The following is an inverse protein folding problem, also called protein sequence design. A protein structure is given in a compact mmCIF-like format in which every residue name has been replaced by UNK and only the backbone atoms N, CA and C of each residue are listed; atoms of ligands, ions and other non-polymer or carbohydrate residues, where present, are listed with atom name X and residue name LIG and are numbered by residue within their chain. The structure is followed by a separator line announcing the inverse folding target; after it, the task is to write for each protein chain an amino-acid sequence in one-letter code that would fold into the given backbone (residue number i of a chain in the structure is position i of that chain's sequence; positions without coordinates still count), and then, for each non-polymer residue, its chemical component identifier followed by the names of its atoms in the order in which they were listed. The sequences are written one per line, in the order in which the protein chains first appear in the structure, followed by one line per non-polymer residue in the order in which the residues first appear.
data_IF_038127142738
#
_entry.id   IF_038127142738
#
_cell.length_a   1.000
_cell.length_b   1.000
_cell.length_c   1.000
_cell.angle_alpha   90.00
_cell.angle_beta   90.00
_cell.angle_gamma   90.00
#
_symmetry.space_group_name_H-M   'P 1'
#
loop_
_entity.id
_entity.type
_entity.pdbx_description
1 polymer ?
#
# COMPACT_ATOMS: atom_id res chain seq x y z
N UNK A 1 -40.81 -72.25 -21.63
CA UNK A 1 -40.62 -71.83 -20.38
C UNK A 1 -38.98 -71.57 -19.53
N UNK A 2 -38.47 -72.79 -20.03
CA UNK A 2 -36.92 -72.69 -19.97
C UNK A 2 -36.22 -71.12 -19.99
N UNK A 3 -36.03 -70.43 -21.42
CA UNK A 3 -36.03 -69.39 -22.33
C UNK A 3 -36.38 -67.85 -21.24
N UNK A 4 -37.72 -68.51 -20.53
CA UNK A 4 -38.04 -67.06 -20.33
C UNK A 4 -37.64 -66.74 -18.87
N UNK A 5 -37.49 -67.92 -18.04
CA UNK A 5 -36.93 -68.14 -16.15
C UNK A 5 -35.30 -67.45 -16.63
N UNK A 6 -34.46 -67.43 -17.91
CA UNK A 6 -32.93 -67.36 -18.25
C UNK A 6 -33.11 -65.93 -18.08
N UNK A 7 -33.59 -64.99 -18.56
CA UNK A 7 -34.59 -63.84 -19.28
C UNK A 7 -34.52 -62.95 -17.96
N UNK A 8 -34.99 -64.03 -17.31
CA UNK A 8 -35.61 -63.41 -15.93
C UNK A 8 -34.69 -62.89 -14.87
N UNK A 9 -33.74 -64.26 -14.47
CA UNK A 9 -32.73 -64.15 -13.64
C UNK A 9 -31.16 -63.09 -14.24
N UNK A 10 -31.26 -62.90 -15.86
CA UNK A 10 -30.07 -62.53 -16.02
C UNK A 10 -30.28 -60.82 -15.92
N UNK A 11 -31.88 -60.35 -16.05
CA UNK A 11 -32.58 -58.82 -15.76
C UNK A 11 -32.19 -58.78 -14.18
N UNK A 12 -32.73 -59.89 -13.24
CA UNK A 12 -32.69 -59.81 -11.47
C UNK A 12 -31.37 -59.43 -11.25
N UNK A 13 -30.09 -59.92 -11.89
CA UNK A 13 -28.55 -60.08 -12.07
C UNK A 13 -28.30 -58.21 -12.31
N UNK A 14 -29.10 -57.98 -13.69
CA UNK A 14 -28.86 -56.41 -13.91
C UNK A 14 -29.02 -55.45 -13.15
N UNK A 15 -30.33 -55.72 -12.39
CA UNK A 15 -30.86 -54.81 -11.29
C UNK A 15 -30.02 -54.96 -10.13
N UNK A 16 -29.44 -56.00 -9.81
CA UNK A 16 -28.28 -55.97 -8.48
C UNK A 16 -27.47 -55.14 -8.26
N UNK A 17 -26.84 -55.04 -9.63
CA UNK A 17 -25.36 -54.76 -10.00
C UNK A 17 -25.83 -52.90 -9.98
N UNK A 18 -27.21 -52.73 -10.58
CA UNK A 18 -27.42 -51.07 -10.66
C UNK A 18 -27.68 -50.96 -9.54
N UNK A 19 -28.49 -51.47 -8.55
CA UNK A 19 -28.64 -51.23 -7.13
C UNK A 19 -26.98 -51.03 -6.25
N UNK A 20 -26.26 -51.95 -6.29
CA UNK A 20 -25.14 -51.87 -5.94
C UNK A 20 -24.43 -50.71 -6.47
N UNK A 21 -23.88 -50.52 -7.55
CA UNK A 21 -23.74 -49.02 -8.49
C UNK A 21 -24.26 -47.83 -7.88
N UNK A 22 -25.56 -47.80 -7.93
CA UNK A 22 -26.13 -46.88 -6.86
C UNK A 22 -25.71 -46.55 -5.51
N UNK A 23 -25.70 -47.90 -4.74
CA UNK A 23 -25.28 -47.38 -3.10
C UNK A 23 -23.42 -46.53 -3.41
N UNK A 24 -22.83 -47.34 -4.38
CA UNK A 24 -21.32 -47.08 -4.56
C UNK A 24 -21.37 -45.28 -4.43
N UNK A 25 -22.37 -44.92 -5.52
CA UNK A 25 -22.17 -43.15 -5.65
C UNK A 25 -22.85 -42.82 -4.32
N UNK A 26 -23.80 -43.25 -3.79
CA UNK A 26 -24.36 -42.38 -2.54
C UNK A 26 -23.45 -42.25 -2.05
N UNK A 27 -22.30 -43.46 -1.87
CA UNK A 27 -20.98 -42.53 -0.71
C UNK A 27 -20.41 -41.77 -1.37
N UNK A 28 -20.17 -42.08 -2.39
CA UNK A 28 -19.19 -40.65 -3.15
C UNK A 28 -19.49 -39.60 -3.13
N UNK A 29 -21.00 -39.57 -2.98
CA UNK A 29 -21.58 -38.11 -2.97
C UNK A 29 -21.48 -37.52 -1.82
N UNK A 30 -21.66 -38.37 -0.54
CA UNK A 30 -21.49 -38.33 0.65
C UNK A 30 -20.39 -37.42 0.95
N UNK A 31 -19.70 -38.01 0.58
CA UNK A 31 -17.96 -37.63 0.37
C UNK A 31 -17.64 -36.66 -0.03
N UNK A 32 -17.81 -36.19 -1.34
CA UNK A 32 -17.91 -34.96 -1.92
C UNK A 32 -18.89 -33.90 -1.38
N UNK A 33 -19.93 -34.15 -0.03
CA UNK A 33 -20.47 -33.01 0.16
C UNK A 33 -19.83 -33.01 1.31
N UNK A 34 -18.99 -34.15 2.04
CA UNK A 34 -18.08 -33.41 3.32
C UNK A 34 -16.83 -32.33 2.75
N UNK A 35 -16.18 -32.63 1.56
CA UNK A 35 -15.14 -32.39 1.43
C UNK A 35 -15.44 -31.01 0.72
N UNK A 36 -16.51 -30.34 0.14
CA UNK A 36 -17.39 -29.29 0.24
C UNK A 36 -17.41 -28.47 0.98
N UNK A 37 -18.33 -29.02 2.18
CA UNK A 37 -17.75 -28.31 3.24
C UNK A 37 -16.79 -27.86 4.12
N UNK A 38 -15.95 -28.83 3.65
CA UNK A 38 -14.59 -28.58 4.60
C UNK A 38 -13.75 -26.74 3.31
N UNK A 39 -13.88 -27.20 2.33
CA UNK A 39 -13.35 -26.09 1.79
C UNK A 39 -14.48 -24.88 1.93
N UNK A 40 -15.52 -24.52 1.66
CA UNK A 40 -16.35 -23.83 2.01
C UNK A 40 -16.08 -22.98 3.70
N UNK A 41 -15.90 -23.74 4.58
CA UNK A 41 -15.36 -23.33 5.87
C UNK A 41 -14.02 -22.76 5.51
N UNK A 42 -12.95 -23.40 5.23
CA UNK A 42 -11.57 -22.90 4.67
C UNK A 42 -12.22 -21.20 3.76
N UNK A 43 -12.79 -21.32 2.98
CA UNK A 43 -13.00 -19.83 2.98
C UNK A 43 -13.68 -18.82 3.61
N UNK A 44 -14.84 -19.28 4.66
CA UNK A 44 -14.96 -18.21 5.30
C UNK A 44 -13.79 -17.52 6.58
N UNK A 45 -12.88 -18.50 6.77
CA UNK A 45 -12.03 -18.47 7.58
C UNK A 45 -10.69 -17.18 6.72
N UNK A 46 -10.75 -17.37 5.69
CA UNK A 46 -9.74 -16.43 4.78
C UNK A 46 -10.78 -15.28 4.32
N UNK A 47 -12.18 -15.64 4.22
CA UNK A 47 -13.12 -14.41 4.42
C UNK A 47 -12.84 -13.36 5.50
N UNK A 48 -12.98 -13.85 6.42
CA UNK A 48 -12.63 -13.62 8.30
C UNK A 48 -11.63 -13.08 8.55
N UNK A 49 -10.10 -13.37 7.95
CA UNK A 49 -8.64 -12.77 7.70
C UNK A 49 -8.98 -11.23 7.23
N UNK A 50 -9.51 -11.53 5.71
CA UNK A 50 -9.18 -10.67 4.99
C UNK A 50 -10.27 -9.59 5.56
N UNK A 51 -11.61 -9.55 6.17
CA UNK A 51 -12.25 -8.45 6.73
C UNK A 51 -11.55 -7.93 7.86
N UNK A 52 -10.85 -8.63 8.94
CA UNK A 52 -9.49 -8.01 9.75
C UNK A 52 -8.79 -7.69 9.36
N UNK A 53 -7.81 -8.03 8.31
CA UNK A 53 -6.73 -7.24 7.60
C UNK A 53 -7.43 -5.76 6.78
N UNK A 54 -8.73 -5.85 6.62
CA UNK A 54 -9.51 -4.37 5.87
C UNK A 54 -9.64 -3.65 7.14
N UNK A 55 -10.28 -3.79 8.25
CA UNK A 55 -10.32 -3.35 9.68
C UNK A 55 -9.32 -3.04 9.91
N UNK A 56 -8.05 -3.38 9.82
CA UNK A 56 -6.79 -2.86 10.28
C UNK A 56 -6.05 -1.67 9.37
N UNK A 57 -6.56 -1.37 7.91
CA UNK A 57 -5.92 -1.09 7.29
C UNK A 57 -7.10 0.37 7.18
N UNK A 58 -8.04 0.47 7.34
CA UNK A 58 -9.02 1.29 7.84
C UNK A 58 -9.04 2.15 9.26
N UNK A 59 -8.42 1.66 10.20
CA UNK A 59 -7.96 1.71 11.46
C UNK A 59 -6.08 2.70 10.95
N UNK A 60 -5.35 2.21 10.40
CA UNK A 60 -4.35 2.59 10.12
C UNK A 60 -4.55 4.12 9.36
N UNK A 61 -5.54 3.92 8.59
CA UNK A 61 -5.98 5.26 7.83
C UNK A 61 -7.04 6.45 8.47
N UNK A 62 -7.22 5.76 9.29
CA UNK A 62 -7.71 6.74 10.85
C UNK A 62 -6.82 7.10 11.66
N UNK A 63 -6.17 6.60 11.99
CA UNK A 63 -4.76 6.98 12.71
C UNK A 63 -3.87 8.07 12.11
N UNK A 64 -3.46 8.03 10.55
CA UNK A 64 -2.77 9.00 9.61
C UNK A 64 -3.50 10.16 10.06
N UNK A 65 -5.03 9.93 9.73
CA UNK A 65 -5.95 11.48 9.28
C UNK A 65 -6.09 12.09 10.97
N UNK A 66 -5.52 11.50 12.22
CA UNK A 66 -5.51 12.10 13.50
C UNK A 66 -4.00 12.76 13.80
N UNK A 67 -3.23 11.89 12.93
CA UNK A 67 -1.78 12.42 13.33
C UNK A 67 -1.48 13.39 12.58
N UNK A 68 -2.08 14.08 10.82
CA UNK A 68 -2.32 14.75 10.00
C UNK A 68 -2.78 15.95 10.85
N UNK A 69 -3.82 15.73 11.78
CA UNK A 69 -4.75 16.80 12.57
C UNK A 69 -3.94 17.61 13.39
N UNK A 70 -2.98 16.45 13.97
CA UNK A 70 -2.11 17.23 15.35
C UNK A 70 -1.07 18.07 15.18
N UNK A 71 -0.75 17.63 13.66
CA UNK A 71 0.31 18.28 12.96
C UNK A 71 -0.27 19.91 12.74
N UNK A 72 -1.31 19.77 12.06
CA UNK A 72 -1.85 21.15 12.20
C UNK A 72 -2.35 21.91 13.42
N UNK A 73 -2.33 21.59 14.12
CA UNK A 73 -2.14 22.37 15.49
C UNK A 73 -0.85 22.25 16.70
N UNK A 74 -0.38 22.64 15.92
CA UNK A 74 1.49 22.99 16.34
C UNK A 74 2.19 24.08 16.34
N UNK A 75 1.26 25.16 15.16
CA UNK A 75 1.89 26.09 14.14
C UNK A 75 1.31 27.59 15.55
N UNK A 76 1.18 27.15 16.52
CA UNK A 76 0.97 28.05 17.97
C UNK A 76 1.68 28.82 19.16
N UNK A 77 3.16 28.08 19.15
CA UNK A 77 3.86 29.04 19.88
C UNK A 77 5.38 29.90 18.96
N UNK A 78 4.82 31.38 19.56
CA UNK A 78 5.86 32.10 19.09
C UNK A 78 6.22 33.06 17.54
N UNK A 79 5.62 33.68 17.46
CA UNK A 79 6.24 35.33 17.03
C UNK A 79 5.32 35.99 17.28
N UNK A 80 6.10 37.01 18.61
CA UNK A 80 5.24 38.58 18.61
C UNK A 80 5.67 39.08 17.63
N UNK A 81 5.28 39.68 16.70
CA UNK A 81 5.82 40.96 15.62
C UNK A 81 4.42 41.66 15.07
N UNK A 82 3.77 43.34 15.73
CA UNK A 82 3.19 44.13 15.52
C UNK A 82 3.75 44.76 14.66
N UNK A 83 2.78 44.68 13.34
CA UNK A 83 2.73 45.74 12.92
C UNK A 83 1.10 46.09 12.11
N UNK A 84 -0.05 46.72 12.65
CA UNK A 84 -0.97 46.98 12.27
C UNK A 84 -1.26 47.20 10.88
N UNK A 85 -2.34 46.80 10.05
CA UNK A 85 -3.36 47.81 9.89
C UNK A 85 -4.76 47.21 9.54
N UNK A 86 -6.16 47.63 9.81
CA UNK A 86 -6.78 46.87 9.56
C UNK A 86 -7.60 46.79 8.00
N UNK A 87 -8.88 45.75 7.37
CA UNK A 87 -9.80 46.34 7.40
C UNK A 87 -10.97 45.29 7.35
N UNK A 88 -12.03 45.02 7.85
CA UNK A 88 -12.97 43.86 8.23
C UNK A 88 -14.09 44.32 6.82
N UNK A 89 -14.90 43.75 6.37
CA UNK A 89 -16.31 43.30 6.79
C UNK A 89 -16.79 41.97 6.70
N UNK A 90 -17.83 41.61 7.83
CA UNK A 90 -18.53 40.37 7.67
C UNK A 90 -19.34 40.99 6.90
N UNK A 91 -20.54 39.70 6.00
CA UNK A 91 -21.39 39.24 7.02
C UNK A 91 -22.09 37.86 7.37
N UNK A 92 -22.98 37.72 8.09
CA UNK A 92 -24.59 37.18 8.53
C UNK A 92 -24.72 35.61 8.62
N UNK A 93 -24.71 34.90 9.64
CA UNK A 93 -26.00 34.29 10.36
C UNK A 93 -26.49 32.95 9.24
N UNK A 94 -26.69 31.56 9.20
CA UNK A 94 -27.68 31.00 9.08
C UNK A 94 -27.50 29.49 10.15
N UNK A 95 -28.78 29.34 11.10
CA UNK A 95 -28.80 28.43 12.41
C UNK A 95 -29.59 27.03 11.23
N UNK A 96 -29.55 25.70 11.42
CA UNK A 96 -30.47 24.98 11.60
C UNK A 96 -29.87 23.36 12.17
N UNK A 97 -30.90 22.93 13.05
CA UNK A 97 -31.02 22.62 14.51
C UNK A 97 -31.40 20.63 14.34
N UNK A 98 -30.97 19.92 15.27
CA UNK A 98 -31.37 18.21 15.64
C UNK A 98 -29.85 18.00 14.89
N UNK A 99 -29.61 16.85 15.60
CA UNK A 99 -30.41 15.73 17.08
C UNK A 99 -29.12 15.72 17.76
N UNK A 100 -28.82 15.59 19.09
CA UNK A 100 -28.29 14.82 20.04
C UNK A 100 -29.28 13.32 20.80
N UNK A 101 -28.23 12.47 19.98
CA UNK A 101 -28.77 11.15 21.28
C UNK A 101 -27.37 10.77 21.45
N UNK A 102 -27.28 10.59 22.78
CA UNK A 102 -26.37 9.39 23.38
C UNK A 102 -26.38 8.02 22.78
N UNK A 103 -24.90 7.88 23.15
CA UNK A 103 -23.89 6.17 23.39
C UNK A 103 -22.92 6.41 24.17
N UNK A 104 -22.91 5.82 25.41
CA UNK A 104 -22.60 5.03 26.60
C UNK A 104 -21.38 4.43 25.79
N UNK A 105 -20.02 4.68 26.36
CA UNK A 105 -18.88 3.28 26.05
C UNK A 105 -17.96 3.93 27.33
N UNK A 106 -17.82 2.98 28.24
CA UNK A 106 -16.96 3.10 29.13
C UNK A 106 -15.44 3.03 28.40
N UNK A 107 -14.46 3.83 28.65
CA UNK A 107 -13.12 4.04 28.36
C UNK A 107 -12.46 2.99 29.74
N UNK A 108 -12.10 1.38 29.02
CA UNK A 108 -11.25 0.63 29.84
C UNK A 108 -10.29 0.30 29.42
N UNK A 109 -8.80 0.65 29.74
CA UNK A 109 -7.67 1.10 29.11
C UNK A 109 -6.73 0.73 27.96
N UNK A 110 -6.20 1.76 27.64
CA UNK A 110 -4.84 1.31 27.09
C UNK A 110 -3.69 0.00 27.66
N UNK A 111 -4.21 -0.87 26.60
CA UNK A 111 -2.95 -1.95 26.50
C UNK A 111 -2.71 -2.01 24.99
N UNK A 112 -1.81 -0.42 24.83
CA UNK A 112 -0.83 -0.51 23.95
C UNK A 112 0.46 -1.28 24.31
N UNK A 113 0.27 -2.88 23.67
CA UNK A 113 1.46 -3.86 23.66
C UNK A 113 1.06 -4.17 22.41
N UNK A 114 2.08 -3.34 21.50
CA UNK A 114 2.59 -4.25 20.03
C UNK A 114 4.31 -3.82 20.52
N UNK A 115 5.05 -4.48 20.88
CA UNK A 115 6.92 -4.31 20.82
C UNK A 115 6.83 -5.14 19.01
N UNK A 116 6.78 -4.72 18.28
CA UNK A 116 7.21 -5.08 17.75
C UNK A 116 8.36 -4.35 16.51
N UNK A 117 9.43 -4.25 16.79
CA UNK A 117 10.39 -3.47 16.06
C UNK A 117 10.23 -3.90 14.17
N UNK A 118 9.64 -2.41 13.87
CA UNK A 118 10.01 -1.39 12.78
C UNK A 118 9.06 0.00 12.83
N UNK A 119 9.42 0.77 13.28
CA UNK A 119 9.20 2.22 13.57
C UNK A 119 8.86 2.77 11.94
N UNK A 120 8.24 2.90 11.39
CA UNK A 120 7.75 3.89 10.40
C UNK A 120 6.50 4.33 11.05
N UNK A 121 6.26 5.10 11.25
CA UNK A 121 4.83 6.56 11.27
C UNK A 121 5.18 6.92 9.65
N UNK A 122 4.15 6.53 8.68
CA UNK A 122 3.94 7.23 7.59
C UNK A 122 3.79 8.45 7.81
N UNK A 123 4.82 9.18 7.54
CA UNK A 123 4.92 10.39 7.51
C UNK A 123 4.50 10.48 6.20
N UNK A 124 2.95 11.15 5.91
CA UNK A 124 2.88 11.19 4.22
C UNK A 124 2.94 12.61 3.97
N UNK A 125 4.15 12.60 3.57
CA UNK A 125 5.01 13.80 3.00
C UNK A 125 3.63 14.62 2.06
N UNK A 126 3.33 15.47 2.22
CA UNK A 126 2.23 16.47 0.68
C UNK A 126 3.90 16.75 0.10
N UNK A 127 3.45 16.15 -0.85
CA UNK A 127 4.40 16.24 -2.36
C UNK A 127 4.28 17.24 -2.90
N UNK A 128 2.80 18.27 -2.76
CA UNK A 128 3.14 19.69 -3.41
C UNK A 128 3.98 20.38 -2.71
N UNK A 129 4.37 20.75 -1.63
CA UNK A 129 4.83 21.59 -0.83
C UNK A 129 6.53 21.68 -0.55
N UNK A 130 7.15 20.44 -0.92
CA UNK A 130 8.54 20.34 -0.82
C UNK A 130 9.80 20.48 -2.51
N UNK A 131 10.67 21.23 -2.44
CA UNK A 131 11.74 21.67 -3.74
C UNK A 131 11.58 20.06 -4.19
N UNK A 132 11.43 20.08 -5.67
CA UNK A 132 12.16 18.85 -6.31
C UNK A 132 13.82 18.54 -5.33
N UNK A 133 14.16 17.35 -5.41
CA UNK A 133 15.14 16.67 -4.57
C UNK A 133 16.28 17.34 -6.08
N UNK A 134 17.66 17.61 -5.31
CA UNK A 134 18.59 18.06 -6.45
C UNK A 134 19.79 16.70 -6.89
N UNK A 135 20.75 16.70 -7.70
CA UNK A 135 21.80 15.34 -7.82
C UNK A 135 23.24 16.55 -8.17
N UNK A 136 24.33 16.18 -7.35
CA UNK A 136 25.38 17.34 -7.53
C UNK A 136 26.80 16.21 -7.87
N UNK A 137 26.49 14.90 -8.81
CA UNK A 137 27.08 14.35 -9.00
C UNK A 137 28.24 14.84 -9.96
N UNK A 138 27.90 16.19 -10.72
CA UNK A 138 28.60 16.43 -11.83
C UNK A 138 29.60 17.56 -11.17
N UNK A 139 29.41 17.92 -9.70
CA UNK A 139 30.05 19.12 -8.88
C UNK A 139 28.84 20.80 -9.21
N UNK A 140 27.91 20.21 -10.20
CA UNK A 140 26.85 21.40 -9.87
C UNK A 140 25.51 20.98 -9.42
N UNK A 141 24.55 21.11 -9.00
CA UNK A 141 23.38 20.70 -8.40
C UNK A 141 22.00 20.85 -9.62
N UNK A 142 21.63 19.45 -9.96
CA UNK A 142 21.23 19.31 -10.88
C UNK A 142 19.89 18.88 -10.63
N UNK A 143 18.51 19.66 -11.00
CA UNK A 143 17.49 19.11 -10.77
C UNK A 143 16.87 17.23 -10.51
N UNK A 144 16.51 17.48 -9.97
CA UNK A 144 15.60 15.43 -9.81
C UNK A 144 14.09 15.53 -10.46
N UNK A 145 14.24 14.51 -12.07
CA UNK A 145 12.94 14.75 -12.34
C UNK A 145 11.98 13.40 -11.88
N UNK A 146 10.65 13.49 -11.65
CA UNK A 146 9.66 12.68 -11.31
C UNK A 146 9.81 11.41 -12.22
N UNK A 147 9.83 10.36 -11.44
CA UNK A 147 9.78 8.96 -12.11
C UNK A 147 8.74 7.81 -11.63
N UNK A 148 7.96 7.45 -11.94
CA UNK A 148 7.00 6.31 -11.62
C UNK A 148 6.15 6.58 -10.47
N UNK A 149 5.83 6.14 -9.48
CA UNK A 149 4.54 6.07 -8.44
C UNK A 149 5.30 7.28 -7.49
N UNK A 150 5.52 8.29 -7.27
CA UNK A 150 6.19 8.90 -6.54
C UNK A 150 8.18 8.79 -6.06
N UNK A 151 8.41 7.74 -7.41
CA UNK A 151 10.05 7.59 -7.50
C UNK A 151 10.83 9.24 -7.88
N UNK A 152 12.19 9.29 -7.90
CA UNK A 152 12.55 10.00 -8.37
C UNK A 152 14.12 9.40 -9.32
N UNK A 153 14.32 10.17 -10.81
CA UNK A 153 15.63 9.75 -11.18
C UNK A 153 16.35 11.12 -11.31
N UNK A 154 17.59 10.85 -11.35
CA UNK A 154 18.35 11.98 -11.61
C UNK A 154 18.92 12.15 -13.30
N UNK A 155 19.31 13.74 -13.30
CA UNK A 155 19.48 14.23 -14.46
C UNK A 155 20.93 14.11 -14.98
N UNK A 156 21.55 14.03 -14.19
CA UNK A 156 23.00 14.39 -14.19
C UNK A 156 24.14 12.87 -14.31
N UNK A 157 23.45 11.97 -13.80
CA UNK A 157 24.78 10.50 -13.40
C UNK A 157 23.81 9.23 -13.75
N UNK A 158 24.10 8.26 -14.18
CA UNK A 158 24.28 7.13 -14.44
C UNK A 158 24.99 6.30 -13.48
N UNK A 159 24.81 5.07 -13.20
CA UNK A 159 26.06 4.58 -12.20
C UNK A 159 27.15 3.97 -12.65
N UNK A 160 27.61 4.80 -14.43
CA UNK A 160 28.84 4.53 -14.17
C UNK A 160 29.49 5.82 -14.90
N UNK A 161 28.60 6.61 -15.24
CA UNK A 161 28.93 8.37 -15.81
C UNK A 161 28.61 9.40 -14.69
N UNK A 162 28.64 10.45 -14.47
CA UNK A 162 28.45 11.39 -14.25
C UNK A 162 28.52 12.68 -14.98
N UNK A 163 27.72 12.84 -15.53
CA UNK A 163 27.65 14.17 -16.73
C UNK A 163 26.06 14.93 -17.17
N UNK A 164 26.13 16.25 -17.14
CA UNK A 164 24.69 16.94 -17.72
C UNK A 164 24.95 17.70 -18.79
N UNK A 165 23.99 17.86 -19.80
CA UNK A 165 23.11 16.43 -20.09
C UNK A 165 23.32 15.31 -20.44
N UNK A 166 22.55 13.79 -19.81
CA UNK A 166 23.20 13.15 -19.85
C UNK A 166 23.00 12.59 -21.65
N UNK A 167 23.88 11.56 -22.54
CA UNK A 167 23.90 11.65 -23.56
C UNK A 167 23.04 10.42 -24.40
N UNK A 168 22.64 11.20 -25.18
CA UNK A 168 21.42 10.03 -26.48
C UNK A 168 21.92 8.76 -25.87
N UNK A 169 20.41 8.26 -25.76
CA UNK A 169 20.70 6.70 -26.50
C UNK A 169 20.77 6.45 -27.83
N UNK A 170 21.43 6.07 -28.28
CA UNK A 170 22.58 5.39 -29.51
C UNK A 170 20.92 4.72 -30.92
N UNK A 171 20.18 4.25 -30.08
CA UNK A 171 18.74 3.71 -31.07
C UNK A 171 17.61 4.72 -30.95
N UNK A 172 17.87 5.65 -30.40
CA UNK A 172 16.22 6.38 -30.48
C UNK A 172 16.58 8.24 -30.48
N UNK A 173 16.46 8.78 -31.38
CA UNK A 173 16.65 10.17 -31.68
C UNK A 173 15.84 11.01 -30.89
N UNK A 174 16.39 11.91 -29.95
CA UNK A 174 15.95 12.35 -28.81
C UNK A 174 16.16 12.18 -27.44
N UNK A 175 15.82 11.07 -27.34
CA UNK A 175 15.77 10.26 -26.02
C UNK A 175 16.89 10.11 -25.29
N UNK A 176 17.42 10.54 -24.04
CA UNK A 176 18.64 10.76 -23.39
C UNK A 176 18.53 9.30 -22.47
N UNK A 177 19.78 8.76 -22.16
CA UNK A 177 20.15 8.01 -21.34
C UNK A 177 19.44 8.37 -19.99
N UNK A 178 18.93 7.38 -19.00
CA UNK A 178 17.99 7.41 -17.80
C UNK A 178 19.39 7.13 -17.26
N UNK A 179 18.91 8.11 -15.82
CA UNK A 179 19.90 8.51 -14.95
C UNK A 179 19.76 7.56 -14.04
N UNK A 180 20.32 7.10 -12.78
CA UNK A 180 19.97 6.89 -11.22
C UNK A 180 18.58 6.86 -10.74
N UNK A 181 18.24 5.76 -10.58
CA UNK A 181 16.47 5.57 -9.75
C UNK A 181 16.54 5.65 -8.20
N UNK A 182 15.43 6.03 -7.47
CA UNK A 182 14.68 5.66 -6.91
C UNK A 182 13.22 5.85 -6.70
N UNK A 183 12.92 4.56 -5.58
CA UNK A 183 11.39 4.51 -5.36
C UNK A 183 10.70 5.47 -4.40
N UNK A 184 9.63 5.65 -4.86
CA UNK A 184 8.67 6.84 -3.92
C UNK A 184 8.91 6.12 -2.25
N UNK A 185 8.34 4.73 -2.08
CA UNK A 185 8.86 4.45 -0.96
C UNK A 185 10.28 4.47 0.01
N UNK A 186 11.39 4.34 -1.05
CA UNK A 186 12.90 4.46 -0.57
C UNK A 186 12.65 5.99 -0.23
N UNK A 187 12.36 6.86 -1.19
CA UNK A 187 12.86 8.47 -0.94
C UNK A 187 11.93 8.34 0.64
N UNK A 188 10.53 8.24 0.51
CA UNK A 188 9.85 8.59 1.85
C UNK A 188 10.50 7.87 3.06
N UNK A 189 11.32 7.14 3.41
CA UNK A 189 12.04 6.31 4.12
C UNK A 189 13.48 7.37 4.53
N UNK A 190 13.99 7.60 2.91
CA UNK A 190 15.14 8.39 3.24
C UNK A 190 14.63 9.74 4.04
N UNK A 191 13.61 10.42 3.85
CA UNK A 191 13.47 11.79 4.26
C UNK A 191 12.62 11.73 5.85
N UNK A 192 12.58 10.49 6.48
CA UNK A 192 12.26 10.29 7.75
C UNK A 192 13.54 10.23 8.14
N UNK A 193 14.55 9.54 7.83
CA UNK A 193 15.43 9.49 8.37
C UNK A 193 16.35 10.71 8.49
N UNK A 194 16.31 11.91 7.45
CA UNK A 194 16.65 12.86 7.54
C UNK A 194 16.31 13.61 8.86
N UNK A 195 15.03 13.85 8.70
CA UNK A 195 14.49 14.64 9.72
C UNK A 195 14.74 13.97 11.22
N UNK A 196 14.71 12.81 11.11
CA UNK A 196 15.42 12.01 12.62
C UNK A 196 17.15 12.59 12.71
N UNK A 197 17.57 12.74 12.14
CA UNK A 197 19.12 13.15 11.63
C UNK A 197 19.20 15.06 11.52
N UNK A 198 17.74 15.66 11.89
CA UNK A 198 17.84 17.38 12.07
C UNK A 198 17.82 18.15 10.87
N UNK A 199 17.63 17.55 9.84
CA UNK A 199 17.85 17.74 8.40
C UNK A 199 16.51 18.58 7.82
N UNK A 200 16.59 20.31 7.90
CA UNK A 200 15.83 20.95 7.24
C UNK A 200 15.24 20.52 5.97
N UNK A 201 14.21 19.88 5.61
CA UNK A 201 13.27 19.67 4.70
C UNK A 201 12.40 21.14 3.38
N UNK A 202 12.88 22.20 4.27
CA UNK A 202 12.22 23.09 3.27
C UNK A 202 13.79 23.29 2.19
N UNK A 203 14.88 22.70 2.23
CA UNK A 203 15.94 22.79 1.22
C UNK A 203 15.55 21.63 0.41
N UNK A 204 16.50 21.98 -1.10
CA UNK A 204 16.18 20.18 -1.85
C UNK A 204 17.07 19.24 -1.16
N UNK A 205 16.79 17.78 -1.50
CA UNK A 205 17.60 16.97 -0.69
C UNK A 205 18.54 16.91 -1.69
N UNK A 206 19.74 16.73 -1.57
CA UNK A 206 20.76 16.40 -2.33
C UNK A 206 20.51 14.58 -2.37
N UNK A 207 20.33 13.68 -3.82
CA UNK A 207 20.60 12.89 -3.54
C UNK A 207 21.70 11.88 -4.17
N UNK A 208 22.40 12.84 -4.42
CA UNK A 208 24.16 12.45 -4.51
C UNK A 208 24.68 10.84 -4.24
N UNK A 209 24.48 11.07 -2.66
CA UNK A 209 24.94 9.72 -1.94
C UNK A 209 23.85 8.76 -1.51
N UNK A 210 22.76 9.24 -1.59
CA UNK A 210 21.11 8.35 -0.91
C UNK A 210 20.40 7.67 -2.58
N UNK A 211 21.38 7.70 -3.72
CA UNK A 211 20.64 6.82 -4.74
C UNK A 211 21.24 5.37 -4.61
N UNK A 212 20.38 4.21 -5.16
CA UNK A 212 20.42 2.87 -4.41
C UNK A 212 21.94 2.76 -5.44
N UNK A 213 22.78 2.13 -4.03
CA UNK A 213 24.32 1.32 -4.79
C UNK A 213 23.91 0.10 -6.27
N UNK A 214 24.24 0.48 -7.09
CA UNK A 214 24.10 -0.16 -8.23
C UNK A 214 22.63 -1.75 -8.37
N UNK A 215 21.55 -1.18 -8.95
CA UNK A 215 20.96 -2.36 -9.61
C UNK A 215 19.90 -3.55 -9.08
N UNK A 216 20.17 -3.61 -8.05
CA UNK A 216 19.20 -4.71 -7.67
C UNK A 216 17.85 -4.47 -8.13
N UNK A 217 17.46 -4.59 -9.47
CA UNK A 217 15.86 -4.76 -9.68
C UNK A 217 15.41 -6.23 -9.58
N UNK A 218 15.43 -6.97 -8.55
CA UNK A 218 15.29 -8.15 -8.46
C UNK A 218 14.17 -8.69 -8.42
N UNK A 219 13.83 -8.56 -10.12
CA UNK A 219 13.48 -9.16 -11.29
C UNK A 219 14.30 -9.01 -12.58
N UNK A 220 15.10 -9.78 -12.90
CA UNK A 220 15.63 -9.87 -14.16
C UNK A 220 15.49 -11.38 -14.04
N UNK A 221 14.44 -12.43 -14.54
CA UNK A 221 15.06 -13.71 -14.60
C UNK A 221 15.72 -13.65 -15.92
N UNK A 222 16.80 -14.39 -16.13
CA UNK A 222 17.63 -14.74 -17.07
C UNK A 222 17.52 -16.31 -17.33
N UNK A 223 17.10 -16.84 -18.38
CA UNK A 223 16.98 -18.38 -18.68
C UNK A 223 18.94 -18.72 -18.78
#
# INVERSE_FOLDING_TARGET
MQTYMTVVAEKDVAVQERDMAIQELKIVLFEKEEALAERDRAIQERDAAIAEHKLILESYDALNALYFRECSMNDDKSITVSLGNGISPAPKHGHHHLSEAALSTRNVPLKLEWETKSGLNKFNFKESTMPAPVCSCTGEVQQCYKWGNGGWQSACCTTKMSMYPLPHVPNKRRTRVGGRKMSGSVFSKLLCRLIDDGHNLSAPVDLKNHWGKHGTNRYSTIK
#
